data_IF_226343515445
#
_entry.id   IF_226343515445
#
_cell.length_a   1.000
_cell.length_b   1.000
_cell.length_c   1.000
_cell.angle_alpha   90.00
_cell.angle_beta   90.00
_cell.angle_gamma   90.00
#
_symmetry.space_group_name_H-M   'P 1'
#
loop_
_entity.id
_entity.type
_entity.pdbx_description
1 polymer ?
#
# COMPACT_ATOMS: atom_id res chain seq x y z
N UNK A 1 -31.18 16.69 21.15
CA UNK A 1 -32.12 15.63 21.07
C UNK A 1 -32.35 15.10 22.05
N UNK A 2 -31.68 14.81 23.33
CA UNK A 2 -31.64 14.40 24.92
C UNK A 2 -32.74 14.89 25.31
N UNK A 3 -32.12 16.45 25.85
CA UNK A 3 -33.27 17.47 26.48
C UNK A 3 -34.78 17.53 26.20
N UNK A 4 -34.96 17.40 24.75
CA UNK A 4 -36.05 17.38 24.04
C UNK A 4 -36.75 16.20 24.29
N UNK A 5 -36.33 14.70 24.44
CA UNK A 5 -36.74 13.50 24.71
C UNK A 5 -37.20 13.82 26.47
N UNK A 6 -36.27 14.29 27.26
CA UNK A 6 -36.16 14.20 28.53
C UNK A 6 -37.88 15.87 28.88
N UNK A 7 -38.10 16.02 27.83
CA UNK A 7 -39.34 16.88 27.94
C UNK A 7 -40.33 16.50 27.70
N UNK A 8 -40.19 15.87 26.62
CA UNK A 8 -42.03 15.00 26.45
C UNK A 8 -41.85 13.83 27.49
N UNK A 9 -40.84 13.00 27.84
CA UNK A 9 -41.05 12.36 29.30
C UNK A 9 -41.34 12.82 30.17
N UNK A 10 -40.76 14.09 31.01
CA UNK A 10 -41.98 14.64 31.68
C UNK A 10 -43.51 14.87 31.79
N UNK A 11 -43.90 15.41 30.31
CA UNK A 11 -45.45 15.58 30.03
C UNK A 11 -46.20 14.09 30.03
N UNK A 12 -45.30 13.18 29.39
CA UNK A 12 -46.20 11.84 29.15
C UNK A 12 -46.46 11.59 30.89
N UNK A 13 -45.25 12.14 31.94
CA UNK A 13 -45.67 11.36 33.42
C UNK A 13 -46.75 12.01 34.09
N UNK A 14 -46.92 13.33 33.88
CA UNK A 14 -47.65 14.31 34.35
C UNK A 14 -49.63 14.27 33.77
N UNK A 15 -49.47 13.56 32.46
CA UNK A 15 -50.45 13.15 31.89
C UNK A 15 -51.21 11.71 32.52
N UNK A 16 -50.14 11.02 32.40
CA UNK A 16 -50.45 9.88 33.71
C UNK A 16 -50.55 10.00 34.90
N UNK A 17 -50.35 10.81 35.36
CA UNK A 17 -50.94 11.39 37.14
C UNK A 17 -51.83 12.22 37.09
N UNK A 18 -52.40 12.95 35.99
CA UNK A 18 -53.99 13.63 36.06
C UNK A 18 -54.63 12.45 36.11
N UNK A 19 -54.41 11.49 34.59
CA UNK A 19 -55.40 10.48 34.59
C UNK A 19 -55.29 9.48 35.73
N UNK A 20 -54.56 8.97 36.70
CA UNK A 20 -54.92 8.61 38.14
C UNK A 20 -56.16 9.22 38.94
N UNK A 21 -55.26 10.79 38.62
CA UNK A 21 -56.80 11.52 39.85
C UNK A 21 -58.01 11.21 39.31
N UNK A 22 -58.31 11.17 37.82
CA UNK A 22 -59.65 11.35 37.52
C UNK A 22 -60.33 9.80 37.56
N UNK A 23 -59.71 9.01 37.82
CA UNK A 23 -60.03 7.61 37.16
C UNK A 23 -60.17 7.27 39.10
N UNK A 24 -60.01 7.79 39.82
CA UNK A 24 -60.36 7.78 41.59
C UNK A 24 -61.93 8.25 42.04
N UNK A 25 -62.56 9.28 41.12
CA UNK A 25 -63.31 9.95 41.01
C UNK A 25 -65.01 9.23 41.05
N UNK A 26 -64.65 8.06 40.14
CA UNK A 26 -66.30 7.55 39.44
C UNK A 26 -66.31 5.97 40.42
N UNK A 27 -66.49 5.77 41.34
CA UNK A 27 -67.02 4.70 42.11
C UNK A 27 -68.27 5.06 43.48
N UNK A 28 -68.95 5.89 43.59
CA UNK A 28 -70.05 5.92 44.30
C UNK A 28 -71.58 6.23 43.83
N UNK A 29 -71.37 5.56 42.96
CA UNK A 29 -73.10 5.87 42.57
C UNK A 29 -73.30 4.09 43.04
N UNK A 30 -74.11 4.20 44.33
CA UNK A 30 -74.99 3.09 44.42
C UNK A 30 -76.65 3.00 43.39
N UNK A 31 -76.38 1.72 42.89
CA UNK A 31 -78.18 1.71 41.98
C UNK A 31 -78.68 1.34 43.47
N UNK A 32 -79.60 2.02 42.87
CA UNK A 32 -80.83 1.87 44.22
C UNK A 32 -81.76 1.17 43.40
N UNK A 33 -82.42 0.04 43.56
CA UNK A 33 -83.13 -0.68 42.98
C UNK A 33 -84.72 0.05 43.02
N UNK A 34 -85.12 0.11 42.03
CA UNK A 34 -87.18 0.89 41.96
C UNK A 34 -87.76 -0.61 41.66
N UNK A 35 -88.05 -0.97 43.08
CA UNK A 35 -89.11 -2.02 43.30
C UNK A 35 -90.16 -1.42 42.55
N UNK A 36 -90.82 -1.84 42.05
CA UNK A 36 -92.15 -1.45 41.03
C UNK A 36 -93.28 -2.18 42.12
N UNK A 37 -93.97 -0.95 42.80
CA UNK A 37 -95.15 -1.08 43.66
C UNK A 37 -95.90 -1.97 42.72
N UNK A 38 -96.47 -3.22 42.55
CA UNK A 38 -97.57 -4.05 42.45
C UNK A 38 -98.69 -2.72 42.98
N UNK A 39 -99.44 -2.80 41.74
CA UNK A 39 -100.92 -2.16 42.52
C UNK A 39 -101.65 -3.17 42.96
N UNK A 40 -102.07 -3.01 44.27
CA UNK A 40 -103.19 -3.60 44.86
C UNK A 40 -104.63 -3.14 44.97
N UNK A 41 -105.18 -3.66 43.90
CA UNK A 41 -106.36 -2.92 43.55
C UNK A 41 -107.67 -3.47 44.69
N UNK A 42 -108.35 -2.69 45.80
CA UNK A 42 -108.81 -3.19 46.70
C UNK A 42 -110.25 -3.75 46.33
N UNK A 43 -110.57 -5.03 46.25
CA UNK A 43 -111.81 -5.04 46.23
C UNK A 43 -112.61 -4.49 47.42
N UNK A 44 -113.51 -3.97 47.40
CA UNK A 44 -114.10 -3.59 48.73
C UNK A 44 -115.86 -2.52 48.55
N UNK A 45 -116.57 -3.93 48.21
CA UNK A 45 -118.19 -3.62 48.81
C UNK A 45 -118.69 -2.44 48.53
N UNK A 46 -119.28 -1.99 47.81
CA UNK A 46 -120.34 -0.56 47.91
C UNK A 46 -122.01 -2.03 47.81
N UNK A 47 -122.78 -1.99 48.66
CA UNK A 47 -124.14 -2.73 49.06
C UNK A 47 -124.91 -1.91 48.37
N UNK A 48 -125.64 -2.43 47.53
CA UNK A 48 -126.83 -1.95 46.64
C UNK A 48 -127.96 -2.07 48.18
N UNK A 49 -128.19 -0.96 48.50
CA UNK A 49 -129.80 -0.84 48.58
C UNK A 49 -130.95 -0.41 48.52
N UNK A 50 -131.64 -1.37 47.20
CA UNK A 50 -132.73 -0.81 46.24
C UNK A 50 -134.11 -0.85 47.27
N UNK A 51 -134.50 0.50 47.65
CA UNK A 51 -135.86 -0.04 48.26
C UNK A 51 -136.76 -0.07 47.22
N UNK A 52 -137.48 -0.78 47.10
CA UNK A 52 -138.71 -1.72 46.87
C UNK A 52 -139.84 -0.59 46.94
N UNK A 53 -140.40 -0.02 45.85
CA UNK A 53 -141.73 0.52 45.25
C UNK A 53 -142.83 0.56 46.05
N UNK A 54 -143.11 1.79 46.01
CA UNK A 54 -145.06 2.01 45.15
C UNK A 54 -144.93 3.35 44.77
N UNK A 55 -144.92 3.15 43.12
CA UNK A 55 -145.62 4.32 42.38
C UNK A 55 -146.15 3.03 41.05
N UNK A 56 -147.76 2.71 41.00
CA UNK A 56 -148.43 2.56 40.07
C UNK A 56 -148.26 3.62 39.12
N UNK A 57 -147.69 3.17 37.96
CA UNK A 57 -146.93 3.69 36.28
C UNK A 57 -147.49 3.28 35.58
N UNK A 58 -148.26 3.94 34.62
CA UNK A 58 -148.55 3.68 33.38
C UNK A 58 -147.83 3.09 32.35
N UNK A 59 -148.25 1.82 31.96
CA UNK A 59 -147.01 0.45 30.90
C UNK A 59 -146.68 1.57 30.05
N UNK A 60 -147.63 2.26 29.18
CA UNK A 60 -147.41 3.21 27.90
C UNK A 60 -145.84 4.01 27.94
N UNK A 61 -145.77 4.99 29.45
CA UNK A 61 -144.59 5.27 29.58
C UNK A 61 -143.22 5.30 30.20
N UNK A 62 -143.67 3.48 30.71
CA UNK A 62 -142.63 3.16 31.11
C UNK A 62 -141.73 2.26 29.47
N UNK A 63 -142.48 1.71 28.59
CA UNK A 63 -141.92 1.33 27.42
C UNK A 63 -141.20 2.16 26.37
N UNK A 64 -141.77 3.39 26.68
CA UNK A 64 -140.87 4.52 25.79
C UNK A 64 -139.80 5.01 26.28
N UNK A 65 -139.69 5.03 27.85
CA UNK A 65 -138.35 5.31 28.50
C UNK A 65 -137.22 4.07 28.55
N UNK A 66 -137.93 2.78 28.35
CA UNK A 66 -136.98 1.67 28.40
C UNK A 66 -136.17 1.75 26.63
N UNK A 67 -137.33 1.86 25.81
CA UNK A 67 -136.94 1.97 24.28
C UNK A 67 -135.83 3.32 24.05
N UNK A 68 -135.99 4.15 24.71
CA UNK A 68 -134.96 5.54 24.71
C UNK A 68 -133.50 5.22 25.53
N UNK A 69 -133.41 4.21 26.55
CA UNK A 69 -132.59 3.89 27.43
C UNK A 69 -132.22 3.04 26.78
N UNK A 70 -132.69 2.24 25.63
CA UNK A 70 -131.97 0.97 25.12
C UNK A 70 -131.40 1.48 23.66
N UNK A 71 -131.73 2.55 22.83
CA UNK A 71 -131.00 3.19 21.85
C UNK A 71 -130.02 4.40 22.53
N UNK A 72 -129.85 5.12 23.67
CA UNK A 72 -128.95 5.60 24.28
C UNK A 72 -127.64 4.58 24.57
N UNK A 73 -128.14 3.36 25.36
CA UNK A 73 -127.49 2.34 25.86
C UNK A 73 -126.81 1.78 24.22
N UNK A 74 -127.49 1.50 23.81
CA UNK A 74 -126.72 0.91 21.87
C UNK A 74 -125.90 2.19 21.47
N UNK A 75 -125.86 3.63 21.05
CA UNK A 75 -125.10 4.25 20.95
C UNK A 75 -123.85 4.66 22.13
N UNK A 76 -123.91 4.34 23.40
CA UNK A 76 -123.11 4.36 24.59
C UNK A 76 -122.02 2.75 24.18
N UNK A 77 -122.85 1.80 23.83
CA UNK A 77 -122.51 0.29 23.73
C UNK A 77 -121.51 1.03 21.88
N UNK A 78 -121.93 1.18 21.33
CA UNK A 78 -120.91 1.28 19.73
C UNK A 78 -119.80 2.46 19.78
N UNK A 79 -120.25 3.40 20.89
CA UNK A 79 -119.07 4.40 20.99
C UNK A 79 -117.95 3.90 21.91
N UNK A 80 -118.12 2.76 22.59
CA UNK A 80 -117.39 2.43 23.90
C UNK A 80 -116.39 1.00 22.32
N UNK A 81 -117.17 0.56 21.41
CA UNK A 81 -116.69 -0.39 20.92
C UNK A 81 -115.87 0.34 19.66
N UNK A 82 -116.01 1.53 19.08
CA UNK A 82 -115.06 2.10 18.71
C UNK A 82 -113.92 2.61 19.17
N UNK A 83 -113.86 3.47 20.59
CA UNK A 83 -113.00 3.60 21.71
C UNK A 83 -111.85 2.60 21.57
N UNK A 84 -112.78 0.93 21.60
CA UNK A 84 -111.67 -0.09 21.89
C UNK A 84 -110.78 -0.53 20.79
N UNK A 85 -111.61 -0.47 19.36
CA UNK A 85 -111.13 -0.49 18.12
C UNK A 85 -110.09 0.66 18.16
N UNK A 86 -110.36 1.65 18.15
CA UNK A 86 -109.07 2.59 18.96
C UNK A 86 -107.87 2.69 19.37
N UNK A 87 -108.34 1.88 20.40
CA UNK A 87 -107.22 1.47 21.51
C UNK A 87 -106.82 0.01 20.66
N UNK A 88 -106.99 -1.06 20.12
CA UNK A 88 -106.34 -1.73 19.59
C UNK A 88 -105.10 -1.81 18.77
N UNK A 89 -105.56 -0.56 17.72
CA UNK A 89 -105.18 -0.05 16.96
C UNK A 89 -104.06 0.57 17.62
N UNK A 90 -103.76 1.85 18.58
CA UNK A 90 -102.91 2.06 19.24
C UNK A 90 -101.92 1.14 19.65
N UNK A 91 -102.50 -0.16 20.34
CA UNK A 91 -101.31 -0.88 20.55
C UNK A 91 -100.69 -1.99 19.62
N UNK A 92 -101.31 -1.77 18.50
CA UNK A 92 -100.57 -2.90 17.20
C UNK A 92 -99.43 -1.26 16.62
N UNK A 93 -100.44 -0.35 16.83
CA UNK A 93 -98.95 0.53 15.99
C UNK A 93 -97.70 0.38 17.25
N UNK A 94 -98.14 0.57 18.54
CA UNK A 94 -97.18 0.58 19.75
C UNK A 94 -96.25 -0.90 20.09
N UNK A 95 -96.98 -2.05 19.57
CA UNK A 95 -96.23 -2.95 19.34
C UNK A 95 -95.37 -3.23 18.22
N UNK A 96 -95.97 -2.83 17.14
CA UNK A 96 -94.70 -2.20 15.73
C UNK A 96 -93.66 -1.40 15.73
N UNK A 97 -94.17 -0.20 16.47
CA UNK A 97 -92.81 0.36 16.89
C UNK A 97 -91.77 0.07 17.73
N UNK A 98 -91.94 -0.55 18.76
CA UNK A 98 -91.58 -1.71 20.15
C UNK A 98 -90.68 -2.63 18.94
N UNK A 99 -91.07 -3.37 18.21
CA UNK A 99 -90.25 -4.22 17.91
C UNK A 99 -89.12 -3.94 16.86
N UNK A 100 -89.70 -2.63 16.05
CA UNK A 100 -88.14 -1.96 15.19
C UNK A 100 -87.31 -1.33 16.03
N UNK A 101 -87.74 -0.46 17.50
CA UNK A 101 -86.99 0.06 18.13
C UNK A 101 -86.31 -1.55 18.93
N UNK A 102 -86.84 -2.41 19.43
CA UNK A 102 -85.56 -3.48 19.43
C UNK A 102 -84.87 -3.87 18.26
N UNK A 103 -85.35 -4.37 17.19
CA UNK A 103 -84.33 -4.55 15.89
C UNK A 103 -83.26 -3.18 16.21
N UNK A 104 -83.31 -2.53 15.90
CA UNK A 104 -82.74 -1.13 15.65
C UNK A 104 -81.71 -1.42 16.79
N UNK A 105 -81.81 -1.15 17.94
CA UNK A 105 -81.08 -1.66 19.63
C UNK A 105 -80.09 -3.19 19.06
N UNK A 106 -80.77 -4.09 18.75
CA UNK A 106 -80.00 -5.46 18.44
C UNK A 106 -78.61 -4.79 17.41
N UNK A 107 -79.25 -4.35 15.85
CA UNK A 107 -78.18 -4.17 15.15
C UNK A 107 -77.23 -3.51 16.15
N UNK A 108 -77.42 -1.70 16.55
CA UNK A 108 -76.65 -1.51 17.24
C UNK A 108 -76.06 -1.83 18.14
N UNK A 109 -76.29 -2.68 19.00
CA UNK A 109 -75.26 -3.95 19.58
C UNK A 109 -74.43 -4.23 19.07
N UNK A 110 -74.74 -4.79 17.80
CA UNK A 110 -73.78 -5.84 17.17
C UNK A 110 -72.97 -5.18 16.38
N UNK A 111 -72.81 -3.92 15.94
CA UNK A 111 -72.13 -2.99 15.33
C UNK A 111 -71.22 -2.95 17.11
N UNK A 112 -71.20 -2.59 17.99
CA UNK A 112 -70.81 -2.23 19.21
C UNK A 112 -69.90 -3.19 19.33
N UNK A 113 -69.85 -4.45 19.16
CA UNK A 113 -69.40 -5.81 19.61
C UNK A 113 -68.31 -6.09 18.56
N UNK A 114 -68.51 -5.83 17.00
CA UNK A 114 -67.97 -5.59 15.69
C UNK A 114 -66.19 -4.35 15.92
N UNK A 115 -67.39 -3.45 16.85
CA UNK A 115 -65.97 -2.36 16.63
C UNK A 115 -65.14 -2.72 18.08
N UNK A 116 -65.60 -3.11 19.20
CA UNK A 116 -64.77 -3.73 20.48
C UNK A 116 -64.43 -5.00 20.21
N UNK A 117 -64.46 -5.61 18.90
CA UNK A 117 -63.73 -6.79 18.49
C UNK A 117 -62.26 -5.87 17.60
N UNK A 118 -62.56 -5.50 16.99
CA UNK A 118 -61.44 -4.11 15.44
C UNK A 118 -60.52 -3.09 16.67
N UNK A 119 -61.30 -2.93 17.98
CA UNK A 119 -60.63 -2.50 18.82
C UNK A 119 -59.42 -3.44 19.63
N UNK A 120 -59.83 -4.50 19.74
CA UNK A 120 -58.97 -5.26 20.49
C UNK A 120 -57.75 -5.59 19.60
N UNK A 121 -58.45 -6.21 18.56
CA UNK A 121 -57.48 -6.64 17.28
C UNK A 121 -56.33 -5.39 17.23
N UNK A 122 -56.77 -4.18 17.48
CA UNK A 122 -55.71 -2.98 17.24
C UNK A 122 -54.65 -2.97 18.00
N UNK A 123 -55.25 -3.07 18.96
CA UNK A 123 -54.71 -3.09 20.55
C UNK A 123 -53.62 -4.24 20.74
N UNK A 124 -54.00 -5.97 19.98
CA UNK A 124 -53.18 -6.53 20.36
C UNK A 124 -51.77 -6.14 19.14
N UNK A 125 -52.28 -6.05 17.86
CA UNK A 125 -51.07 -5.43 16.58
C UNK A 125 -50.00 -4.24 17.60
N UNK A 126 -50.88 -3.33 18.23
CA UNK A 126 -50.06 -2.28 18.65
C UNK A 126 -48.43 -2.85 19.63
N UNK A 127 -49.37 -4.07 20.41
CA UNK A 127 -48.30 -4.63 21.22
C UNK A 127 -47.30 -5.46 20.65
N UNK A 128 -48.07 -6.10 19.34
CA UNK A 128 -46.28 -7.02 18.91
C UNK A 128 -45.65 -5.83 18.06
N UNK A 129 -46.34 -4.88 17.63
CA UNK A 129 -44.71 -4.16 17.14
C UNK A 129 -44.25 -3.15 18.11
N UNK A 130 -44.97 -2.99 18.97
CA UNK A 130 -44.21 -2.57 20.61
C UNK A 130 -42.74 -3.69 20.74
N UNK A 131 -43.32 -4.57 21.04
CA UNK A 131 -42.87 -5.80 21.26
C UNK A 131 -41.45 -5.97 20.37
N UNK A 132 -41.73 -5.87 18.97
CA UNK A 132 -40.69 -5.93 17.90
C UNK A 132 -39.70 -4.76 17.58
N UNK A 133 -40.31 -3.70 18.38
CA UNK A 133 -39.13 -2.00 18.12
C UNK A 133 -38.46 -2.39 19.61
N UNK A 134 -38.74 -3.01 21.05
CA UNK A 134 -37.64 -3.37 21.75
C UNK A 134 -36.57 -4.28 21.28
N UNK A 135 -37.31 -5.32 20.71
CA UNK A 135 -36.68 -6.64 20.09
C UNK A 135 -35.05 -5.83 19.30
N UNK A 136 -35.94 -5.05 18.07
CA UNK A 136 -34.86 -4.30 17.63
C UNK A 136 -33.71 -3.00 18.03
N UNK A 137 -34.78 -2.58 19.10
CA UNK A 137 -33.54 -1.87 20.11
C UNK A 137 -32.42 -2.41 21.23
N UNK A 138 -32.38 -4.03 21.34
CA UNK A 138 -31.86 -4.66 22.12
C UNK A 138 -30.74 -5.06 21.21
N UNK A 139 -31.14 -5.24 19.83
CA UNK A 139 -30.05 -5.95 18.68
C UNK A 139 -29.58 -4.84 18.34
N UNK A 140 -29.78 -3.89 18.30
CA UNK A 140 -28.90 -2.51 17.55
C UNK A 140 -28.04 -1.87 18.97
N UNK A 141 -28.48 -2.02 20.27
CA UNK A 141 -27.38 -1.75 21.18
C UNK A 141 -26.84 -3.03 21.66
N UNK A 142 -26.93 -4.26 21.06
CA UNK A 142 -26.03 -5.30 20.77
C UNK A 142 -25.20 -4.98 19.41
N UNK A 143 -25.60 -4.69 18.41
CA UNK A 143 -24.22 -4.15 17.10
C UNK A 143 -23.42 -2.70 17.31
N UNK A 144 -24.11 -1.86 18.02
CA UNK A 144 -23.04 -0.75 18.16
C UNK A 144 -22.28 -1.30 19.46
N UNK A 145 -22.19 -2.12 19.86
CA UNK A 145 -21.10 -2.65 21.38
C UNK A 145 -20.57 -3.29 20.45
N UNK A 146 -21.01 -4.58 20.02
CA UNK A 146 -19.98 -5.52 18.65
C UNK A 146 -18.75 -4.61 18.04
N UNK A 147 -19.40 -3.49 17.45
CA UNK A 147 -18.75 -2.50 16.57
C UNK A 147 -17.46 -1.17 17.34
N UNK A 148 -17.71 -1.17 18.49
CA UNK A 148 -17.09 -0.55 19.51
C UNK A 148 -16.31 -1.47 19.94
N UNK A 149 -16.47 -2.76 20.35
CA UNK A 149 -15.50 -3.81 20.87
C UNK A 149 -14.51 -3.91 19.40
N UNK A 150 -14.88 -4.44 18.18
CA UNK A 150 -13.64 -4.58 17.10
C UNK A 150 -12.84 -3.01 16.91
N UNK A 151 -13.80 -1.83 16.77
CA UNK A 151 -13.12 -0.59 16.94
C UNK A 151 -11.38 -0.31 17.70
N UNK A 152 -11.77 -0.97 19.10
CA UNK A 152 -11.00 -0.97 19.89
C UNK A 152 -10.00 -1.94 19.84
N UNK A 153 -10.21 -3.15 19.55
CA UNK A 153 -9.38 -4.40 18.52
C UNK A 153 -8.63 -4.26 17.66
N UNK A 154 -8.48 -3.11 16.61
CA UNK A 154 -7.97 -2.61 15.48
C UNK A 154 -7.53 -1.73 16.28
N UNK A 155 -7.49 -0.77 17.30
CA UNK A 155 -7.19 -0.05 17.43
C UNK A 155 -5.76 -0.92 18.48
N UNK A 156 -5.66 -1.48 19.15
CA UNK A 156 -4.93 -2.46 19.74
C UNK A 156 -4.09 -3.39 19.10
N UNK A 157 -4.52 -3.78 17.90
CA UNK A 157 -3.18 -4.06 16.73
C UNK A 157 -2.70 -3.03 16.44
N UNK A 158 -3.43 -2.04 15.59
CA UNK A 158 -2.29 -0.83 15.18
C UNK A 158 -1.33 -0.58 16.19
N UNK A 159 -1.66 -0.12 17.54
CA UNK A 159 -1.02 0.30 18.43
C UNK A 159 0.45 -0.08 18.77
N UNK A 160 -0.25 -1.91 18.52
CA UNK A 160 1.08 -2.78 18.86
C UNK A 160 1.91 -3.02 18.07
N UNK A 161 1.52 -2.89 16.87
CA UNK A 161 2.61 -3.18 15.48
C UNK A 161 3.39 -1.58 15.52
N UNK A 162 2.59 -0.71 15.60
CA UNK A 162 3.64 0.38 15.69
C UNK A 162 4.71 0.60 16.79
N UNK A 163 4.30 -0.30 17.96
CA UNK A 163 5.56 -0.45 19.08
C UNK A 163 6.33 -1.45 18.75
N UNK A 164 5.64 -2.23 18.12
CA UNK A 164 7.52 -3.15 17.49
C UNK A 164 8.22 -3.04 16.25
N UNK A 165 7.22 -1.81 15.29
CA UNK A 165 8.09 -1.72 14.26
C UNK A 165 9.25 -0.14 15.12
N UNK A 166 8.99 0.48 15.95
CA UNK A 166 9.34 1.66 16.92
C UNK A 166 10.28 0.52 17.66
N UNK A 167 10.12 -0.73 18.23
CA UNK A 167 11.65 -0.71 19.41
C UNK A 167 12.43 -1.54 18.21
N UNK A 168 12.01 -2.23 16.63
CA UNK A 168 13.21 -2.66 16.05
C UNK A 168 13.65 -1.60 15.12
N UNK A 169 13.49 -0.32 14.68
CA UNK A 169 13.76 0.80 14.02
C UNK A 169 14.82 1.44 15.51
N UNK A 170 14.61 1.42 16.44
CA UNK A 170 15.53 1.63 17.64
C UNK A 170 17.02 0.75 17.77
N UNK A 171 16.48 -0.52 17.72
CA UNK A 171 17.51 -1.56 17.61
C UNK A 171 18.35 -1.95 16.74
N UNK A 172 17.85 -1.45 15.14
CA UNK A 172 18.46 -1.05 13.54
C UNK A 172 19.27 0.16 14.31
N UNK A 173 18.73 1.29 14.53
CA UNK A 173 19.46 2.59 14.89
C UNK A 173 20.79 2.31 15.73
N UNK A 174 20.71 1.67 16.46
CA UNK A 174 21.80 1.52 17.40
C UNK A 174 22.48 0.53 16.75
N UNK A 175 22.31 -0.54 16.24
CA UNK A 175 23.54 -1.27 15.53
C UNK A 175 24.18 -0.57 14.40
N UNK A 176 23.63 0.15 13.59
CA UNK A 176 24.16 0.62 12.50
C UNK A 176 25.16 2.27 12.99
N UNK A 177 24.91 2.89 14.29
CA UNK A 177 25.40 3.59 15.10
C UNK A 177 26.67 2.77 15.24
N UNK A 178 26.70 1.88 16.37
CA UNK A 178 27.95 0.69 16.49
C UNK A 178 29.00 0.42 15.52
N UNK A 179 28.39 0.07 14.16
CA UNK A 179 28.89 -0.04 12.99
C UNK A 179 29.75 1.62 12.46
N UNK A 180 29.07 2.68 12.57
CA UNK A 180 29.86 3.66 11.99
C UNK A 180 31.22 3.71 13.03
N UNK A 181 30.75 3.51 14.19
CA UNK A 181 31.84 3.69 15.18
C UNK A 181 33.04 3.09 15.07
N UNK A 182 33.34 1.15 14.58
CA UNK A 182 33.82 0.64 14.06
C UNK A 182 34.56 1.23 13.04
N UNK A 183 33.91 1.61 11.77
CA UNK A 183 34.52 2.22 10.76
C UNK A 183 34.69 3.68 11.22
N UNK A 184 34.71 4.23 12.26
CA UNK A 184 35.31 5.75 12.23
C UNK A 184 36.67 5.01 12.95
N UNK A 185 36.93 4.56 13.77
CA UNK A 185 38.14 3.86 14.37
C UNK A 185 38.73 3.34 13.50
N UNK A 186 38.64 2.46 12.97
CA UNK A 186 39.21 1.80 11.52
C UNK A 186 40.13 2.94 10.50
N UNK A 187 38.88 4.10 10.09
CA UNK A 187 39.61 4.29 9.16
C UNK A 187 40.64 5.74 10.01
N UNK A 188 40.44 6.38 11.09
CA UNK A 188 41.70 6.83 12.44
C UNK A 188 43.00 5.45 12.42
N UNK A 189 42.57 4.62 13.00
CA UNK A 189 43.99 3.36 12.77
C UNK A 189 44.78 3.68 11.02
N UNK A 190 43.97 3.18 10.59
CA UNK A 190 44.46 3.60 8.80
C UNK A 190 45.13 4.52 8.40
N UNK A 191 44.50 5.76 9.07
CA UNK A 191 44.78 7.06 8.89
C UNK A 191 46.76 7.37 9.62
N UNK A 192 46.25 6.82 10.76
CA UNK A 192 47.85 7.36 11.64
C UNK A 192 49.11 5.87 11.36
N UNK A 193 48.44 5.03 10.29
CA UNK A 193 49.26 3.70 9.63
C UNK A 193 49.94 4.51 8.60
N UNK A 194 48.81 5.48 7.71
CA UNK A 194 49.45 6.12 6.72
C UNK A 194 50.56 7.22 6.93
N UNK A 195 49.87 7.78 7.61
CA UNK A 195 51.47 8.85 8.47
C UNK A 195 52.16 8.55 8.68
N UNK A 196 51.98 7.18 9.94
CA UNK A 196 54.05 6.25 10.28
C UNK A 196 54.76 6.00 9.14
N UNK A 197 53.93 5.41 7.96
CA UNK A 197 54.43 4.98 6.73
C UNK A 197 55.30 5.86 5.79
N UNK A 198 54.71 7.07 5.86
CA UNK A 198 55.09 8.42 5.17
C UNK A 198 56.03 8.65 5.44
N UNK A 199 56.28 8.76 7.11
CA UNK A 199 57.79 9.54 7.66
C UNK A 199 58.55 8.28 7.66
N UNK A 200 58.60 6.86 8.09
CA UNK A 200 59.30 6.16 7.96
C UNK A 200 59.88 6.58 5.73
N UNK A 201 58.94 6.68 5.08
CA UNK A 201 59.95 6.38 3.96
C UNK A 201 60.43 7.71 3.94
N UNK A 202 60.30 8.95 4.44
CA UNK A 202 60.83 10.16 4.32
C UNK A 202 61.91 10.33 5.10
N UNK A 203 62.28 9.00 6.17
CA UNK A 203 63.18 9.06 6.79
C UNK A 203 63.94 8.20 5.97
N UNK A 204 63.77 7.16 5.27
CA UNK A 204 64.66 5.99 4.12
C UNK A 204 65.30 6.78 3.10
N UNK A 205 64.25 7.44 2.54
CA UNK A 205 64.28 8.81 1.14
C UNK A 205 65.85 9.64 2.34
N UNK A 206 66.16 10.64 3.09
CA UNK A 206 67.38 11.20 3.68
C UNK A 206 68.26 10.22 3.47
N UNK A 207 68.18 9.24 4.40
CA UNK A 207 69.29 8.26 4.42
C UNK A 207 69.77 7.83 3.14
N UNK A 208 68.98 7.45 2.05
CA UNK A 208 69.58 6.82 0.26
C UNK A 208 70.27 8.59 -0.12
N UNK A 209 69.46 9.64 0.03
CA UNK A 209 70.49 10.98 -0.03
C UNK A 209 71.23 10.79 0.58
N UNK A 210 71.87 10.62 1.51
CA UNK A 210 73.56 10.89 2.51
C UNK A 210 73.99 9.68 1.93
N UNK A 211 73.82 8.76 1.78
CA UNK A 211 74.43 7.43 1.23
C UNK A 211 75.05 7.89 -0.13
N UNK A 212 73.67 8.68 -0.80
CA UNK A 212 74.30 8.78 -2.98
C UNK A 212 75.36 10.20 -2.62
N UNK A 213 74.88 11.17 -1.44
CA UNK A 213 76.37 12.09 -1.83
C UNK A 213 77.72 11.77 -1.16
N UNK A 214 77.33 10.44 -0.22
CA UNK A 214 79.08 10.39 0.68
C UNK A 214 79.33 9.43 -1.16
N UNK A 215 78.96 8.72 -1.61
CA UNK A 215 79.48 7.90 -2.72
C UNK A 215 79.69 8.77 -3.51
N UNK A 216 79.17 10.27 -4.10
CA UNK A 216 79.16 10.48 -4.78
C UNK A 216 80.90 11.95 -4.87
N UNK A 217 80.75 12.16 -3.32
CA UNK A 217 82.30 12.55 -2.90
C UNK A 217 83.26 11.57 -3.10
N UNK A 218 83.21 10.31 -2.38
CA UNK A 218 83.75 9.02 -3.11
C UNK A 218 84.42 9.18 -3.96
N UNK A 219 83.81 8.90 -5.11
CA UNK A 219 83.80 8.93 -6.83
C UNK A 219 84.89 10.37 -7.07
N UNK A 220 84.13 11.27 -6.83
CA UNK A 220 85.34 12.63 -6.80
C UNK A 220 86.65 12.49 -6.42
N UNK A 221 86.75 12.16 -5.23
CA UNK A 221 87.89 11.93 -4.65
C UNK A 221 89.05 11.01 -5.46
N UNK A 222 88.06 10.19 -5.91
CA UNK A 222 88.96 8.84 -6.65
C UNK A 222 89.24 9.11 -8.09
N UNK A 223 88.32 9.97 -8.65
CA UNK A 223 88.50 10.55 -10.08
C UNK A 223 89.75 11.69 -10.05
N UNK A 224 89.59 12.78 -8.81
CA UNK A 224 90.56 13.21 -8.45
C UNK A 224 92.35 12.67 -8.36
N UNK A 225 92.09 11.72 -7.89
CA UNK A 225 93.62 10.35 -7.42
C UNK A 225 93.81 10.24 -8.35
N UNK A 226 92.72 9.33 -9.27
CA UNK A 226 93.39 8.93 -10.90
C UNK A 226 93.84 10.04 -11.81
N UNK A 227 93.31 10.86 -11.92
CA UNK A 227 93.97 12.02 -12.49
C UNK A 227 95.29 12.46 -12.34
N UNK A 228 95.41 12.60 -11.09
CA UNK A 228 96.65 12.69 -10.24
C UNK A 228 98.09 11.79 -11.30
N UNK A 229 97.52 10.96 -10.38
CA UNK A 229 98.47 9.28 -10.73
C UNK A 229 98.42 9.33 -12.24
N UNK A 230 97.74 9.41 -13.28
CA UNK A 230 97.93 9.71 -14.56
C UNK A 230 98.81 10.81 -14.94
N UNK A 231 98.70 11.95 -14.38
CA UNK A 231 99.55 13.11 -14.88
C UNK A 231 100.89 12.57 -14.14
N UNK A 232 101.43 12.40 -13.42
CA UNK A 232 102.41 11.78 -12.71
C UNK A 232 103.26 10.73 -13.08
N UNK A 233 102.23 9.56 -13.42
CA UNK A 233 102.65 8.52 -14.96
C UNK A 233 103.02 8.84 -16.10
N UNK A 234 102.05 9.83 -16.69
CA UNK A 234 102.16 10.14 -18.34
C UNK A 234 103.60 11.00 -17.94
N UNK A 235 104.03 11.89 -16.95
CA UNK A 235 105.14 12.98 -17.43
C UNK A 235 106.37 11.83 -16.63
N UNK A 236 106.12 10.82 -15.82
CA UNK A 236 107.30 9.82 -16.26
C UNK A 236 107.68 9.31 -17.38
N UNK A 237 106.45 8.85 -17.63
CA UNK A 237 106.38 8.48 -19.48
C UNK A 237 106.95 9.42 -20.62
N UNK A 238 107.00 10.36 -20.28
CA UNK A 238 106.89 11.22 -21.27
C UNK A 238 108.58 11.25 -21.01
N UNK A 239 109.43 11.63 -20.13
CA UNK A 239 110.34 11.65 -19.48
C UNK A 239 111.26 10.95 -20.08
N UNK A 240 111.02 9.45 -19.65
CA UNK A 240 111.37 7.91 -20.32
C UNK A 240 111.03 7.69 -21.53
N UNK A 241 110.56 8.98 -22.24
CA UNK A 241 109.96 8.78 -23.87
C UNK A 241 110.92 9.68 -24.58
N UNK A 242 111.28 10.97 -23.55
CA UNK A 242 112.39 12.20 -24.12
C UNK A 242 113.76 11.28 -24.23
N UNK A 243 114.10 10.51 -22.97
CA UNK A 243 115.01 9.59 -22.76
C UNK A 243 115.15 8.58 -24.17
N UNK A 244 114.30 7.71 -24.34
CA UNK A 244 114.62 6.98 -25.02
C UNK A 244 114.88 7.36 -26.84
N UNK A 245 113.90 8.67 -26.84
CA UNK A 245 113.75 9.30 -28.29
C UNK A 245 115.56 9.74 -28.30
N UNK A 246 116.06 10.60 -27.52
CA UNK A 246 117.17 10.73 -27.44
C UNK A 246 118.25 9.72 -27.81
N UNK A 247 118.07 8.44 -26.58
CA UNK A 247 119.27 7.27 -26.88
C UNK A 247 118.32 6.86 -29.09
N UNK A 248 117.10 6.38 -29.12
CA UNK A 248 116.66 6.38 -30.29
C UNK A 248 117.21 7.45 -31.84
N UNK A 249 117.64 8.80 -31.05
CA UNK A 249 118.33 9.87 -31.74
C UNK A 249 119.61 9.82 -32.48
N UNK A 250 120.50 9.55 -31.02
CA UNK A 250 121.81 8.79 -30.87
C UNK A 250 122.25 8.03 -31.73
N UNK A 251 120.87 6.75 -31.41
CA UNK A 251 121.33 5.49 -32.34
C UNK A 251 121.01 5.81 -33.87
N UNK A 252 119.71 6.82 -34.38
CA UNK A 252 119.61 7.15 -35.32
C UNK A 252 120.67 7.90 -36.29
N UNK A 253 121.46 9.29 -35.32
CA UNK A 253 122.86 9.56 -35.77
C UNK A 253 123.58 8.49 -35.64
N UNK A 254 123.92 7.53 -35.36
CA UNK A 254 125.04 6.38 -35.20
C UNK A 254 124.17 5.62 -36.79
N UNK A 255 123.44 5.45 -36.76
CA UNK A 255 122.86 4.33 -38.03
C UNK A 255 122.57 5.77 -39.21
N UNK A 256 122.53 6.48 -39.34
CA UNK A 256 123.02 7.77 -40.15
C UNK A 256 124.30 7.64 -40.53
N UNK A 257 125.05 7.77 -39.58
CA UNK A 257 126.50 7.76 -39.43
C UNK A 257 127.29 6.49 -40.24
N UNK A 258 126.10 5.09 -40.00
CA UNK A 258 126.21 4.06 -41.19
C UNK A 258 125.90 3.83 -42.34
N UNK A 259 124.60 4.62 -42.77
CA UNK A 259 123.64 5.01 -43.59
C UNK A 259 124.82 5.68 -44.89
N UNK A 260 125.63 6.63 -44.20
CA UNK A 260 126.52 7.45 -45.38
C UNK A 260 127.49 6.52 -45.69
N UNK A 261 127.50 5.55 -45.14
CA UNK A 261 128.33 4.00 -45.74
C UNK A 261 127.26 2.86 -46.99
N UNK A 262 126.22 2.58 -47.21
CA UNK A 262 125.60 2.09 -47.82
C UNK A 262 124.57 2.50 -48.77
N UNK A 263 124.85 3.07 -49.98
CA UNK A 263 124.23 3.55 -50.97
C UNK A 263 124.40 1.64 -52.22
N UNK A 264 123.19 1.39 -51.60
CA UNK A 264 122.28 0.34 -52.94
C UNK A 264 121.73 -0.92 -52.87
N UNK A 265 120.31 -0.77 -52.85
CA UNK A 265 119.69 -1.34 -53.82
C UNK A 265 118.87 -3.25 -53.14
N UNK A 266 118.07 -3.81 -53.09
CA UNK A 266 116.64 -3.36 -53.80
C UNK A 266 115.42 -4.08 -53.12
N UNK A 267 114.01 -3.53 -53.86
CA UNK A 267 112.94 -3.98 -53.76
C UNK A 267 112.58 -5.85 -52.88
N UNK A 268 111.69 -5.84 -52.16
CA UNK A 268 110.96 -7.29 -52.01
C UNK A 268 109.45 -6.68 -50.62
N UNK A 269 108.64 -6.20 -51.39
CA UNK A 269 107.41 -6.99 -52.01
C UNK A 269 106.96 -8.39 -50.96
N UNK A 270 106.21 -8.15 -50.17
CA UNK A 270 104.96 -9.57 -49.51
C UNK A 270 104.60 -8.78 -48.61
N UNK A 271 104.93 -7.85 -47.38
CA UNK A 271 104.00 -7.51 -46.41
C UNK A 271 102.68 -6.32 -46.58
N UNK A 272 102.67 -5.78 -48.03
CA UNK A 272 101.90 -4.71 -48.15
C UNK A 272 100.56 -5.35 -48.10
N UNK A 273 100.35 -7.01 -48.58
CA UNK A 273 99.18 -7.81 -48.82
C UNK A 273 98.19 -8.00 -47.03
N UNK A 274 99.42 -8.06 -46.09
CA UNK A 274 99.03 -8.36 -44.65
C UNK A 274 98.57 -6.88 -44.35
N UNK A 275 99.26 -5.85 -44.23
CA UNK A 275 98.93 -4.82 -44.24
C UNK A 275 97.53 -4.06 -44.93
N UNK A 276 97.33 -4.50 -45.79
CA UNK A 276 95.83 -4.08 -46.52
C UNK A 276 94.76 -5.16 -45.88
N UNK A 277 94.73 -6.14 -45.65
CA UNK A 277 94.24 -7.13 -45.18
C UNK A 277 94.03 -6.99 -43.29
N UNK A 278 94.69 -6.52 -43.17
CA UNK A 278 94.21 -5.92 -41.40
C UNK A 278 93.97 -4.66 -41.56
N UNK A 279 94.61 -3.65 -42.26
CA UNK A 279 93.44 -2.43 -43.10
C UNK A 279 92.17 -2.70 -42.58
N UNK A 280 91.81 -3.63 -43.52
CA UNK A 280 90.14 -4.23 -43.84
C UNK A 280 89.79 -4.66 -42.72
N UNK A 281 90.43 -5.68 -42.01
CA UNK A 281 89.78 -6.11 -40.78
C UNK A 281 89.32 -4.98 -39.65
N UNK A 282 90.40 -4.28 -39.98
CA UNK A 282 90.47 -3.11 -38.84
C UNK A 282 89.12 -2.02 -39.39
N UNK A 283 88.58 -2.03 -40.34
CA UNK A 283 87.70 -0.74 -40.91
C UNK A 283 86.52 -1.80 -40.92
N UNK A 284 86.67 -3.39 -40.77
CA UNK A 284 85.16 -4.14 -40.23
C UNK A 284 84.85 -4.02 -39.41
N UNK A 285 85.92 -4.25 -38.40
CA UNK A 285 85.66 -3.89 -36.84
C UNK A 285 84.85 -2.59 -36.38
N UNK A 286 85.62 -1.64 -37.62
CA UNK A 286 84.84 -0.10 -36.76
C UNK A 286 83.36 -0.43 -37.34
N UNK A 287 83.70 -0.58 -38.44
CA UNK A 287 81.81 -0.85 -39.20
C UNK A 287 81.36 -1.23 -38.63
N UNK A 288 81.46 -2.30 -37.52
CA UNK A 288 80.71 -3.43 -36.73
C UNK A 288 80.23 -2.55 -35.75
N UNK A 289 81.62 -2.34 -34.70
CA UNK A 289 81.42 -1.09 -33.53
C UNK A 289 80.32 0.08 -33.93
N UNK A 290 80.08 0.93 -35.01
CA UNK A 290 79.40 2.09 -35.51
C UNK A 290 78.05 1.25 -35.56
N UNK A 291 77.75 0.02 -36.53
CA UNK A 291 76.44 -0.47 -35.97
C UNK A 291 75.82 -1.03 -34.97
N UNK A 292 76.73 -1.59 -33.86
CA UNK A 292 76.75 -1.54 -32.73
C UNK A 292 75.97 -0.18 -31.94
N UNK A 293 76.20 0.82 -32.42
CA UNK A 293 76.16 2.07 -31.80
C UNK A 293 75.46 2.11 -32.03
N UNK A 294 75.12 2.49 -33.54
CA UNK A 294 73.65 2.72 -34.09
C UNK A 294 72.13 1.90 -33.75
N UNK A 295 72.71 0.32 -33.31
CA UNK A 295 71.52 -0.26 -32.23
C UNK A 295 71.62 -0.20 -31.19
N UNK A 296 72.55 1.13 -30.23
CA UNK A 296 72.20 1.24 -28.53
C UNK A 296 71.51 2.42 -29.14
N UNK A 297 71.72 3.81 -29.92
CA UNK A 297 71.14 4.85 -30.21
C UNK A 297 69.34 4.61 -30.55
N UNK A 298 68.74 3.51 -31.40
CA UNK A 298 67.41 3.00 -31.37
C UNK A 298 67.33 2.48 -30.18
N UNK A 299 68.17 1.32 -29.43
CA UNK A 299 67.25 1.08 -27.97
C UNK A 299 66.62 2.65 -27.18
N UNK A 300 67.82 3.37 -27.22
CA UNK A 300 67.26 5.05 -26.35
C UNK A 300 66.42 5.42 -27.15
N UNK A 301 66.20 4.90 -28.09
CA UNK A 301 64.98 5.62 -28.80
C UNK A 301 63.52 5.35 -28.76
N UNK A 302 63.62 4.30 -28.84
CA UNK A 302 62.54 2.98 -28.06
C UNK A 302 62.47 3.16 -26.60
N UNK A 303 63.02 3.55 -25.62
CA UNK A 303 63.00 3.54 -24.35
C UNK A 303 62.44 5.00 -24.00
N UNK A 304 62.90 6.08 -24.43
CA UNK A 304 62.14 7.38 -24.43
C UNK A 304 60.79 7.37 -25.17
N UNK A 305 60.31 6.61 -26.24
CA UNK A 305 58.68 6.44 -26.67
C UNK A 305 58.49 5.88 -25.79
N UNK A 306 58.84 4.70 -24.91
CA UNK A 306 57.57 3.99 -24.12
C UNK A 306 57.52 4.88 -23.06
N UNK A 307 58.70 5.56 -22.40
CA UNK A 307 58.49 6.59 -21.11
C UNK A 307 57.59 7.64 -21.65
N UNK A 308 57.29 7.96 -22.97
CA UNK A 308 56.16 9.17 -23.46
C UNK A 308 54.84 8.49 -23.36
N UNK A 309 54.65 7.18 -24.02
CA UNK A 309 53.80 6.40 -24.02
C UNK A 309 53.15 6.62 -22.48
N UNK A 310 53.77 5.77 -21.48
CA UNK A 310 53.88 5.70 -20.13
C UNK A 310 53.65 7.28 -19.47
N UNK A 311 54.13 8.05 -20.01
CA UNK A 311 53.36 9.75 -19.41
C UNK A 311 52.02 10.29 -19.95
N UNK A 312 51.79 9.81 -21.96
CA UNK A 312 50.46 9.83 -22.43
C UNK A 312 49.76 8.99 -21.61
N UNK A 313 50.01 7.78 -21.14
CA UNK A 313 49.01 6.85 -20.56
C UNK A 313 48.51 7.44 -18.79
N UNK A 314 49.51 8.29 -17.99
CA UNK A 314 49.95 8.80 -17.08
C UNK A 314 48.76 9.91 -17.05
N UNK A 315 49.05 10.65 -18.57
CA UNK A 315 48.03 11.79 -18.43
C UNK A 315 47.14 11.83 -19.00
N UNK A 316 46.32 11.00 -19.73
CA UNK A 316 45.33 10.79 -19.85
C UNK A 316 43.98 10.51 -18.85
N UNK A 317 44.80 10.23 -17.51
CA UNK A 317 43.96 10.36 -16.56
C UNK A 317 42.74 9.03 -16.02
N UNK A 318 42.92 8.30 -17.37
CA UNK A 318 41.44 6.98 -17.51
C UNK A 318 42.42 5.97 -16.62
N UNK A 319 42.05 6.10 -15.54
CA UNK A 319 41.73 5.41 -14.17
C UNK A 319 41.40 4.09 -14.95
N UNK A 320 42.25 3.47 -15.50
CA UNK A 320 41.82 1.89 -15.50
C UNK A 320 40.66 1.26 -14.09
N UNK A 321 40.99 2.23 -12.95
CA UNK A 321 39.89 1.84 -12.03
C UNK A 321 38.49 2.62 -12.03
N UNK A 322 38.44 4.20 -13.41
CA UNK A 322 37.30 4.64 -14.02
C UNK A 322 36.76 3.98 -14.88
N UNK A 323 36.84 3.42 -15.49
CA UNK A 323 36.26 2.57 -16.75
C UNK A 323 36.06 1.48 -16.29
N UNK A 324 36.97 0.23 -15.32
CA UNK A 324 36.43 -0.71 -14.52
C UNK A 324 35.24 -0.25 -13.16
N UNK A 325 35.45 0.81 -12.83
CA UNK A 325 34.30 0.98 -12.15
C UNK A 325 32.53 1.60 -13.23
N UNK A 326 33.11 2.26 -14.33
CA UNK A 326 31.91 2.18 -15.23
C UNK A 326 31.66 1.10 -15.75
N UNK A 327 32.30 0.24 -16.12
CA UNK A 327 31.74 -1.49 -16.21
C UNK A 327 31.24 -1.75 -15.40
N UNK A 328 31.63 -2.26 -14.37
CA UNK A 328 30.89 -2.11 -12.79
C UNK A 328 29.96 -2.20 -12.40
N UNK A 329 29.47 -0.39 -12.89
CA UNK A 329 28.17 0.34 -12.70
C UNK A 329 27.35 -0.03 -14.23
N UNK A 330 27.52 -0.35 -14.75
CA UNK A 330 26.83 -1.06 -16.04
C UNK A 330 26.51 -2.26 -15.60
N UNK A 331 27.28 -3.15 -14.89
CA UNK A 331 26.91 -4.82 -14.69
C UNK A 331 25.83 -4.56 -13.64
N UNK A 332 25.67 -3.65 -12.66
CA UNK A 332 24.88 -3.41 -11.93
C UNK A 332 23.21 -3.15 -12.55
N UNK A 333 23.86 -2.25 -12.99
CA UNK A 333 22.29 -1.84 -13.86
C UNK A 333 21.74 -2.90 -14.95
N UNK A 334 22.42 -3.62 -15.63
CA UNK A 334 22.09 -4.65 -15.91
C UNK A 334 21.43 -5.47 -15.51
N UNK A 335 22.47 -6.00 -14.38
CA UNK A 335 22.03 -7.06 -13.17
C UNK A 335 19.86 -6.85 -12.72
N UNK A 336 19.99 -5.63 -12.41
CA UNK A 336 18.51 -4.71 -12.00
C UNK A 336 17.64 -4.76 -13.01
N UNK A 337 18.18 -4.54 -14.29
CA UNK A 337 17.15 -4.55 -15.40
C UNK A 337 16.31 -5.78 -15.89
N UNK A 338 17.63 -7.42 -15.60
CA UNK A 338 17.26 -8.35 -15.55
C UNK A 338 16.26 -9.00 -14.84
N UNK A 339 16.83 -8.70 -13.19
CA UNK A 339 15.48 -8.97 -12.08
C UNK A 339 14.58 -8.54 -12.64
N UNK A 340 14.33 -7.25 -12.85
CA UNK A 340 12.81 -6.69 -13.45
C UNK A 340 12.10 -7.37 -14.36
N UNK A 341 12.77 -7.82 -15.44
CA UNK A 341 12.43 -8.36 -16.33
C UNK A 341 11.65 -9.70 -15.70
N UNK A 342 12.74 -10.55 -14.83
CA UNK A 342 12.00 -11.98 -14.32
C UNK A 342 10.85 -11.38 -13.27
N UNK A 343 10.95 -10.40 -12.49
CA UNK A 343 9.51 -10.33 -12.39
C UNK A 343 8.43 -10.14 -12.87
N UNK A 344 8.57 -9.26 -14.07
CA UNK A 344 7.77 -8.90 -14.64
C UNK A 344 7.17 -10.28 -15.13
N UNK A 345 7.66 -11.06 -15.81
CA UNK A 345 7.34 -12.44 -16.45
C UNK A 345 6.78 -13.45 -15.26
N UNK A 346 7.00 -13.35 -13.72
CA UNK A 346 6.49 -13.96 -12.79
C UNK A 346 5.19 -12.99 -13.06
N UNK A 347 4.80 -11.98 -12.53
CA UNK A 347 3.25 -11.38 -12.92
C UNK A 347 2.43 -11.80 -13.84
N UNK A 348 3.26 -12.03 -15.42
CA UNK A 348 2.84 -12.06 -16.52
C UNK A 348 2.13 -13.50 -16.03
N UNK A 349 2.76 -14.57 -15.90
CA UNK A 349 2.25 -15.79 -16.01
C UNK A 349 1.41 -15.49 -15.07
N UNK A 350 1.47 -15.40 -13.79
CA UNK A 350 0.09 -15.59 -12.37
C UNK A 350 -0.63 -14.44 -12.86
N UNK A 351 -0.87 -13.77 -13.90
CA UNK A 351 -2.07 -12.90 -14.66
C UNK A 351 -2.93 -14.10 -15.90
N UNK A 352 -1.53 -14.94 -15.91
CA UNK A 352 -2.40 -16.04 -17.50
C UNK A 352 -3.18 -16.79 -16.35
N UNK A 353 -2.67 -17.58 -15.20
CA UNK A 353 -3.47 -18.44 -14.59
C UNK A 353 -4.63 -18.01 -13.95
N UNK A 354 -4.87 -16.68 -13.82
CA UNK A 354 -6.08 -15.91 -13.33
C UNK A 354 -7.11 -16.12 -14.44
N UNK A 355 -6.64 -15.65 -15.42
CA UNK A 355 -7.56 -15.68 -16.72
C UNK A 355 -7.90 -17.36 -16.71
N UNK A 356 -6.47 -18.00 -17.02
CA UNK A 356 -7.64 -19.67 -17.30
C UNK A 356 -8.05 -19.96 -16.03
N UNK A 357 -8.17 -19.67 -14.99
CA UNK A 357 -9.26 -20.26 -14.25
C UNK A 357 -10.45 -19.56 -14.06
N UNK A 358 -10.36 -17.91 -14.30
CA UNK A 358 -11.83 -17.61 -15.14
C UNK A 358 -12.51 -17.61 -15.87
N UNK A 359 -11.52 -18.48 -17.59
CA UNK A 359 -12.19 -18.87 -18.29
C UNK A 359 -12.55 -20.39 -17.61
N UNK A 360 -12.28 -20.91 -17.04
CA UNK A 360 -12.93 -22.67 -16.51
C UNK A 360 -14.28 -22.49 -15.67
N UNK A 361 -14.07 -21.25 -14.74
CA UNK A 361 -15.72 -21.12 -14.05
C UNK A 361 -16.56 -20.32 -15.22
N UNK A 362 -16.02 -19.34 -16.22
CA UNK A 362 -17.11 -19.23 -17.11
C UNK A 362 -17.50 -20.24 -17.91
N UNK A 363 -16.94 -21.32 -18.33
CA UNK A 363 -17.10 -22.59 -18.94
C UNK A 363 -18.14 -23.47 -18.12
N UNK A 364 -17.86 -23.50 -16.76
CA UNK A 364 -18.54 -24.12 -15.46
C UNK A 364 -19.77 -23.58 -15.29
N UNK A 365 -20.16 -22.14 -15.28
CA UNK A 365 -21.50 -21.53 -15.26
C UNK A 365 -22.28 -21.61 -16.49
N UNK A 366 -21.48 -21.60 -17.88
CA UNK A 366 -21.82 -21.84 -19.53
C UNK A 366 -22.54 -23.17 -18.94
N UNK A 367 -22.37 -24.36 -18.76
CA UNK A 367 -23.07 -25.70 -18.06
C UNK A 367 -24.30 -25.49 -17.84
N UNK A 368 -24.06 -24.72 -16.93
CA UNK A 368 -25.34 -24.12 -15.96
C UNK A 368 -26.44 -23.04 -16.13
N UNK A 369 -26.16 -23.16 -17.68
CA UNK A 369 -26.60 -21.51 -18.14
C UNK A 369 -27.91 -22.08 -19.69
N UNK A 370 -28.31 -23.32 -19.27
CA UNK A 370 -28.98 -23.85 -20.47
C UNK A 370 -30.33 -23.65 -20.18
N UNK A 371 -30.64 -22.99 -18.77
CA UNK A 371 -32.02 -22.37 -18.10
C UNK A 371 -31.81 -20.75 -17.18
N UNK A 372 -32.35 -19.94 -18.08
CA UNK A 372 -33.33 -18.49 -17.89
C UNK A 372 -32.01 -17.61 -16.78
N UNK A 373 -32.13 -16.40 -16.91
CA UNK A 373 -32.02 -14.99 -16.47
C UNK A 373 -30.39 -15.11 -16.58
N UNK A 374 -30.16 -13.76 -16.57
CA UNK A 374 -29.13 -13.05 -16.63
C UNK A 374 -28.47 -12.76 -15.68
N UNK A 375 -27.85 -13.67 -15.05
CA UNK A 375 -26.79 -13.54 -13.43
C UNK A 375 -26.08 -12.31 -13.54
N UNK A 376 -26.33 -11.15 -12.57
CA UNK A 376 -25.48 -10.46 -12.25
C UNK A 376 -23.85 -11.13 -12.11
N UNK A 377 -23.80 -11.94 -10.78
CA UNK A 377 -22.38 -12.38 -11.25
C UNK A 377 -21.61 -12.61 -12.54
N UNK A 378 -22.34 -13.23 -13.74
CA UNK A 378 -22.25 -13.10 -14.75
C UNK A 378 -21.28 -12.04 -15.60
N UNK A 379 -21.73 -10.99 -15.29
CA UNK A 379 -21.63 -9.55 -15.63
C UNK A 379 -20.20 -8.77 -14.85
N UNK A 380 -20.26 -9.18 -13.99
CA UNK A 380 -19.01 -9.09 -13.05
C UNK A 380 -17.67 -9.48 -13.96
N UNK A 381 -17.82 -10.97 -13.31
CA UNK A 381 -16.88 -11.72 -14.44
C UNK A 381 -16.36 -11.36 -15.21
N UNK A 382 -17.29 -10.69 -16.32
CA UNK A 382 -17.27 -10.61 -17.89
C UNK A 382 -16.14 -9.20 -17.37
N UNK A 383 -16.59 -7.98 -16.85
CA UNK A 383 -15.87 -7.03 -15.89
C UNK A 383 -14.63 -7.08 -15.43
N UNK A 384 -14.37 -7.96 -14.98
CA UNK A 384 -13.06 -8.33 -13.90
C UNK A 384 -12.37 -8.98 -15.52
N UNK A 385 -12.75 -9.87 -16.04
CA UNK A 385 -11.54 -10.54 -17.43
C UNK A 385 -10.96 -9.84 -17.91
N UNK A 386 -11.89 -8.68 -18.71
CA UNK A 386 -11.54 -7.31 -19.35
C UNK A 386 -10.52 -6.34 -19.03
N UNK A 387 -10.92 -5.85 -17.41
CA UNK A 387 -9.56 -5.56 -16.79
C UNK A 387 -8.66 -6.46 -16.78
N UNK A 388 -8.29 -7.84 -16.83
CA UNK A 388 -7.14 -8.44 -16.41
C UNK A 388 -6.27 -8.55 -18.06
N UNK A 389 -7.66 -8.67 -19.38
CA UNK A 389 -6.67 -8.40 -20.24
C UNK A 389 -6.32 -7.30 -20.31
N UNK A 390 -6.45 -6.34 -20.22
CA UNK A 390 -5.71 -4.95 -19.84
C UNK A 390 -4.80 -4.88 -19.45
N UNK A 391 -4.96 -5.10 -18.13
CA UNK A 391 -3.96 -5.38 -16.82
C UNK A 391 -2.58 -6.21 -17.58
N UNK A 392 -3.05 -7.55 -18.41
CA UNK A 392 -1.75 -8.15 -18.96
C UNK A 392 -1.21 -7.67 -20.46
N UNK A 393 -2.26 -6.84 -21.27
CA UNK A 393 -1.63 -5.96 -22.59
C UNK A 393 -0.68 -4.84 -21.97
N UNK A 394 -0.69 -4.32 -21.07
CA UNK A 394 0.04 -3.38 -19.84
C UNK A 394 1.10 -4.08 -19.77
N UNK A 395 1.54 -4.98 -19.59
CA UNK A 395 2.12 -5.45 -19.06
C UNK A 395 3.09 -6.14 -20.05
N UNK A 396 2.48 -6.73 -21.09
CA UNK A 396 3.57 -7.42 -21.97
C UNK A 396 3.82 -5.82 -22.76
N UNK A 397 3.66 -4.76 -23.01
CA UNK A 397 4.05 -3.90 -23.79
C UNK A 397 5.06 -3.03 -22.75
N UNK A 398 5.11 -3.35 -21.57
CA UNK A 398 6.02 -3.04 -20.60
C UNK A 398 7.42 -3.98 -20.65
N UNK A 399 7.27 -5.21 -20.93
CA UNK A 399 8.08 -6.49 -21.02
C UNK A 399 8.72 -5.81 -22.38
N UNK A 400 8.11 -5.76 -23.41
CA UNK A 400 8.92 -5.08 -24.38
C UNK A 400 9.58 -3.84 -24.64
N UNK A 401 9.31 -3.41 -23.65
CA UNK A 401 10.07 -2.37 -23.62
C UNK A 401 11.07 -1.99 -22.61
N UNK A 402 11.18 -2.80 -21.69
CA UNK A 402 12.33 -3.10 -20.85
C UNK A 402 13.59 -4.01 -21.45
N UNK A 403 13.01 -4.79 -22.47
CA UNK A 403 13.79 -5.71 -23.36
C UNK A 403 14.58 -4.93 -24.07
N UNK A 404 13.84 -3.80 -24.95
CA UNK A 404 14.76 -2.83 -25.75
C UNK A 404 15.68 -2.16 -24.70
N UNK A 405 15.64 -1.85 -23.85
CA UNK A 405 16.92 -0.77 -22.65
C UNK A 405 17.29 -2.20 -22.69
N UNK A 406 17.34 -3.18 -22.16
CA UNK A 406 18.29 -4.25 -22.20
C UNK A 406 19.39 -4.91 -23.28
N UNK A 407 18.75 -4.45 -24.47
CA UNK A 407 19.67 -4.15 -25.70
C UNK A 407 20.16 -3.51 -26.26
N UNK A 408 19.84 -1.83 -25.76
CA UNK A 408 20.73 -1.23 -25.34
C UNK A 408 21.81 -0.69 -25.22
N UNK A 409 21.32 -1.25 -23.17
CA UNK A 409 22.61 -1.62 -22.41
C UNK A 409 23.51 -2.31 -22.99
N UNK A 410 23.63 -3.30 -23.97
CA UNK A 410 24.55 -4.50 -24.25
C UNK A 410 24.70 -4.14 -25.21
N UNK A 411 24.39 -3.31 -26.42
CA UNK A 411 25.53 -2.85 -27.07
C UNK A 411 26.45 -1.65 -26.74
N UNK A 412 26.10 -0.87 -25.75
CA UNK A 412 26.56 0.21 -25.09
C UNK A 412 28.02 -0.44 -24.08
N UNK A 413 27.99 -1.85 -23.71
CA UNK A 413 28.94 -2.85 -22.81
C UNK A 413 29.62 -3.15 -24.17
N UNK A 414 29.26 -3.24 -25.26
CA UNK A 414 30.09 -4.05 -26.11
C UNK A 414 30.66 -3.28 -26.26
N UNK A 415 30.05 -1.88 -26.82
CA UNK A 415 30.94 -0.67 -27.47
C UNK A 415 32.10 0.01 -26.25
N UNK A 416 31.63 -0.02 -25.56
CA UNK A 416 32.96 0.18 -24.22
C UNK A 416 33.75 -0.88 -24.03
N UNK A 417 33.87 -1.91 -24.02
CA UNK A 417 34.60 -2.79 -23.94
C UNK A 417 35.56 -2.88 -25.19
N UNK A 418 35.20 -2.73 -26.41
CA UNK A 418 35.92 -2.64 -27.71
C UNK A 418 36.64 -1.31 -27.69
N UNK A 419 36.40 -0.73 -26.90
CA UNK A 419 37.42 0.65 -26.58
C UNK A 419 38.27 0.55 -25.63
N UNK A 420 38.18 -0.79 -24.66
CA UNK A 420 38.94 -1.05 -23.84
C UNK A 420 40.46 -1.66 -24.27
N UNK A 421 40.14 -2.54 -25.00
CA UNK A 421 40.47 -3.46 -25.41
C UNK A 421 41.43 -2.90 -26.70
#
# INVERSE_FOLDING_TARGET
MSEEMDAQMRTARHLQEEIKHYGANESTHQFVPYTSQAGKQSAGQSTNKFSRSALTVDMSSSVEQLSYANASLRGELDAQCLRTEAAEATIESLSTRLKEAQSKLSEQQAVIEEYSSERSQIFDQFKAVEAGNQSLKSELNRLISLHDEQRQAMQREFDQTVREMRVENERRIKHLSEQIDKARAGHNTLTEEMKAARSSQAEEAQGLRAELRAMTMERDNLEAELARVTEEKDAELETLRGALSKSENDRQHALSRMSDLESSRPEASEDLALADSLATAIAKFKAQRESCLAWRERAQALDAQLKTKEAELSATGIDGRRAHMAVKESIVQLNEAASTTQRLRRELHEAQKRVEVLETQLEGLGVLAAKREVDPEKNQLVVEMARLEAERKHLENERMRRQAEVGELRTKVERTSASVE
#
